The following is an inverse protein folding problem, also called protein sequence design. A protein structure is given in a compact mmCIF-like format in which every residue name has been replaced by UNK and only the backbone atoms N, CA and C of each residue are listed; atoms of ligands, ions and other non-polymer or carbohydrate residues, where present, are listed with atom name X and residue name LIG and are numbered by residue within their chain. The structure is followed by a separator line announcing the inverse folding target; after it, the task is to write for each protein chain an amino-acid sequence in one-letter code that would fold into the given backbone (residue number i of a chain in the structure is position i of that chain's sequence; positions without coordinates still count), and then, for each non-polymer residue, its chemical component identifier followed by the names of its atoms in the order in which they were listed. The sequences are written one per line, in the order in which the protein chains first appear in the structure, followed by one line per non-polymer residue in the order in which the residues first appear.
data_IF_017819617315
#
_entry.id   IF_017819617315
#
_cell.length_a   1.000
_cell.length_b   1.000
_cell.length_c   1.000
_cell.angle_alpha   90.00
_cell.angle_beta   90.00
_cell.angle_gamma   90.00
#
_symmetry.space_group_name_H-M   'P 1'
#
loop_
_entity.id
_entity.type
_entity.pdbx_description
1 polymer ?
#
# COMPACT_ATOMS: atom_id res chain seq x y z
N UNK A 1 -5.78 16.03 -7.07
CA UNK A 1 -5.26 15.37 -6.06
C UNK A 1 -5.85 13.87 -6.14
N UNK A 2 -5.74 12.82 -5.53
CA UNK A 2 -5.83 11.38 -5.38
C UNK A 2 -6.44 11.24 -4.03
N UNK A 3 -6.89 9.95 -3.72
CA UNK A 3 -7.58 9.77 -2.04
C UNK A 3 -6.50 8.17 -1.77
N UNK A 4 -6.47 8.58 -0.77
CA UNK A 4 -5.51 6.98 -0.57
C UNK A 4 -5.87 7.37 1.35
N UNK A 5 -6.09 5.23 1.21
CA UNK A 5 -6.51 4.97 2.56
C UNK A 5 -5.96 3.04 2.70
N UNK A 6 -5.22 2.98 3.77
CA UNK A 6 -4.26 2.09 4.03
C UNK A 6 -5.54 0.57 4.44
N UNK A 7 -6.63 0.41 5.00
CA UNK A 7 -7.83 -0.26 4.53
C UNK A 7 -8.02 -1.07 5.91
N UNK A 8 -8.57 -1.85 7.01
CA UNK A 8 -10.19 -2.00 6.23
C UNK A 8 -10.81 -0.25 6.12
N UNK A 9 -11.47 0.48 5.50
CA UNK A 9 -12.42 1.68 5.54
C UNK A 9 -13.56 1.40 6.23
N UNK A 10 -14.13 2.44 6.94
CA UNK A 10 -15.47 2.27 7.58
C UNK A 10 -16.19 3.46 6.19
N UNK A 11 -16.96 3.35 5.37
CA UNK A 11 -17.79 3.99 4.53
C UNK A 11 -19.06 4.72 5.66
N UNK A 12 -19.51 6.02 5.41
CA UNK A 12 -19.55 6.86 5.99
C UNK A 12 -19.48 7.27 7.12
N UNK A 13 -17.98 6.95 7.90
CA UNK A 13 -17.39 7.72 9.05
C UNK A 13 -16.32 8.11 8.76
N UNK A 14 -15.33 7.70 8.61
CA UNK A 14 -14.21 8.18 8.08
C UNK A 14 -13.74 8.51 6.74
N UNK A 15 -14.65 7.87 5.90
CA UNK A 15 -14.46 8.24 3.90
C UNK A 15 -16.44 8.18 3.61
N UNK A 16 -16.27 9.22 3.21
CA UNK A 16 -17.69 9.02 2.45
C UNK A 16 -17.26 8.00 1.03
N UNK A 17 -18.97 7.19 0.70
CA UNK A 17 -19.34 6.17 -0.13
C UNK A 17 -18.68 6.70 -1.22
N UNK A 18 -19.06 8.04 -1.78
CA UNK A 18 -18.70 8.92 -3.00
C UNK A 18 -17.52 8.92 -3.60
N UNK A 19 -16.24 9.42 -2.42
CA UNK A 19 -15.02 9.62 -2.44
C UNK A 19 -14.20 8.18 -2.73
N UNK A 20 -14.57 7.00 -1.76
CA UNK A 20 -14.26 5.83 -1.80
C UNK A 20 -13.98 5.31 -3.01
N UNK A 21 -15.14 5.46 -4.17
CA UNK A 21 -15.81 4.70 -5.34
C UNK A 21 -15.12 5.94 -6.30
N UNK A 22 -14.58 6.86 -6.08
CA UNK A 22 -14.74 7.84 -6.81
C UNK A 22 -13.37 7.50 -7.63
N UNK A 23 -13.18 8.13 -8.81
CA UNK A 23 -11.98 8.00 -9.72
C UNK A 23 -11.14 8.17 -9.54
N UNK A 24 -10.79 9.07 -8.43
CA UNK A 24 -9.48 9.96 -7.48
C UNK A 24 -9.10 8.77 -6.77
N UNK A 25 -10.17 7.89 -6.20
CA UNK A 25 -9.68 6.75 -5.01
C UNK A 25 -8.74 5.86 -5.58
N UNK A 26 -7.61 5.70 -5.07
CA UNK A 26 -6.49 4.48 -5.85
C UNK A 26 -6.23 4.02 -4.62
N UNK A 27 -7.25 3.06 -3.59
CA UNK A 27 -6.96 2.42 -2.56
C UNK A 27 -6.58 1.15 -2.57
N UNK A 28 -7.04 0.75 -3.66
CA UNK A 28 -6.61 -0.91 -4.25
C UNK A 28 -5.26 -0.31 -4.70
N UNK A 29 -4.91 -0.35 -5.67
CA UNK A 29 -3.61 0.38 -6.57
C UNK A 29 -2.43 -0.08 -4.62
N UNK A 30 -3.04 1.42 -4.00
CA UNK A 30 -2.16 1.27 -2.66
C UNK A 30 -2.11 0.10 -1.47
N UNK A 31 -2.85 -0.72 -1.99
CA UNK A 31 -3.20 -2.08 -1.12
C UNK A 31 -2.52 -3.05 -2.20
N UNK A 32 -2.36 -3.03 -3.39
CA UNK A 32 -1.77 -4.02 -4.36
C UNK A 32 -0.33 -3.52 -3.88
N UNK A 33 0.30 -2.22 -3.77
CA UNK A 33 1.46 -1.65 -3.49
C UNK A 33 2.26 -2.40 -2.50
N UNK A 34 1.56 -2.96 -1.03
CA UNK A 34 1.81 -3.68 -0.01
C UNK A 34 2.98 -4.83 -0.62
N UNK A 35 2.28 -5.43 -1.32
CA UNK A 35 3.10 -6.96 -1.88
C UNK A 35 4.19 -6.30 -2.68
N UNK A 36 4.24 -5.61 -3.72
CA UNK A 36 5.56 -4.81 -4.49
C UNK A 36 6.64 -4.40 -3.17
N UNK A 37 6.06 -3.72 -2.39
CA UNK A 37 7.06 -2.88 -1.65
C UNK A 37 7.68 -3.89 -0.58
N UNK A 38 6.94 -4.94 0.34
CA UNK A 38 7.67 -6.25 0.82
C UNK A 38 8.25 -7.23 0.33
N UNK A 39 8.10 -7.53 -1.49
CA UNK A 39 8.65 -8.17 -2.20
C UNK A 39 10.48 -7.21 -2.49
N UNK A 40 10.64 -6.27 -2.39
CA UNK A 40 11.29 -5.19 -2.78
C UNK A 40 11.87 -5.47 -1.38
N UNK A 41 11.50 -5.24 -0.28
CA UNK A 41 12.21 -4.78 1.24
C UNK A 41 12.55 -6.76 1.68
N UNK A 42 12.05 -7.34 0.73
CA UNK A 42 12.70 -9.09 1.21
C UNK A 42 14.18 -9.32 0.55
N UNK A 43 14.15 -8.84 -0.76
CA UNK A 43 15.01 -8.72 -1.34
C UNK A 43 16.45 -7.73 -1.03
N UNK A 44 15.77 -6.38 -0.74
CA UNK A 44 16.74 -5.77 -0.83
C UNK A 44 17.34 -6.53 1.20
N UNK A 45 17.04 -6.77 2.28
CA UNK A 45 17.38 -7.63 3.56
C UNK A 45 18.23 -8.63 2.96
N UNK A 46 17.61 -9.55 1.98
CA UNK A 46 18.61 -10.73 1.41
C UNK A 46 20.40 -10.57 0.82
N UNK A 47 20.16 -8.87 0.07
CA UNK A 47 21.45 -8.82 -0.66
C UNK A 47 22.47 -8.02 0.64
N UNK A 48 21.44 -7.54 1.37
CA UNK A 48 22.40 -6.95 2.96
C UNK A 48 22.97 -7.90 3.81
N UNK A 49 22.36 -8.44 3.68
CA UNK A 49 22.80 -9.96 4.44
C UNK A 49 24.14 -10.72 3.91
N UNK A 50 24.11 -10.99 2.70
CA UNK A 50 24.99 -11.40 1.75
C UNK A 50 26.20 -10.43 1.65
N UNK A 51 25.91 -9.29 1.88
CA UNK A 51 26.96 -8.12 1.64
C UNK A 51 27.58 -7.87 3.10
N UNK A 52 27.13 -7.93 4.47
CA UNK A 52 27.48 -8.02 5.51
C UNK A 52 28.12 -9.47 6.25
N UNK A 53 28.44 -10.47 5.13
CA UNK A 53 29.52 -11.50 5.12
C UNK A 53 28.84 -12.93 6.29
N UNK A 54 27.31 -12.59 6.58
CA UNK A 54 26.85 -14.21 6.52
C UNK A 54 26.05 -14.76 5.76
#
# INVERSE_FOLDING_TARGET
AIFLHCLPAYRGYEVSEEVLESKQSVIFDEAENRLHAQKGLMVWLDRKRRENGR
#
